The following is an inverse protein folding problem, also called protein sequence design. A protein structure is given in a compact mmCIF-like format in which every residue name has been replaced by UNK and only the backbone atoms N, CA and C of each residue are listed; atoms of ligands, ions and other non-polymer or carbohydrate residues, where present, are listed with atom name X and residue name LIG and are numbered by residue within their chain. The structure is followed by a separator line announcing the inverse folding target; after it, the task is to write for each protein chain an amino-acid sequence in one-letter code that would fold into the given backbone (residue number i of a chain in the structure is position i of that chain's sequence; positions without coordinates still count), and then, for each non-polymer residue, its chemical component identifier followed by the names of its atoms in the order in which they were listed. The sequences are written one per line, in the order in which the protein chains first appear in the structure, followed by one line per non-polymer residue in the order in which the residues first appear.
data_IF_559592377902
#
_entry.id   IF_559592377902
#
_cell.length_a   1.000
_cell.length_b   1.000
_cell.length_c   1.000
_cell.angle_alpha   90.00
_cell.angle_beta   90.00
_cell.angle_gamma   90.00
#
_symmetry.space_group_name_H-M   'P 1'
#
loop_
_entity.id
_entity.type
_entity.pdbx_description
1 polymer ?
#
# COMPACT_ATOMS: atom_id res chain seq x y z
N UNK A 1 2.43 8.56 -1.45
CA UNK A 1 1.94 7.18 -1.60
C UNK A 1 2.63 6.34 -0.22
N UNK A 2 1.70 5.63 0.22
CA UNK A 2 2.08 4.57 1.47
C UNK A 2 1.81 3.41 0.97
N UNK A 3 2.67 2.87 1.93
CA UNK A 3 3.30 1.30 2.02
C UNK A 3 2.55 0.31 3.36
N UNK A 4 2.41 -0.63 3.57
CA UNK A 4 2.06 -1.06 4.96
C UNK A 4 2.74 -2.70 4.97
N UNK A 5 2.88 -3.26 6.01
CA UNK A 5 2.91 -5.02 6.17
C UNK A 5 2.17 -4.48 7.92
N UNK A 6 1.81 -5.58 7.75
CA UNK A 6 1.46 -6.08 9.39
C UNK A 6 1.89 -7.82 9.57
N UNK A 7 2.02 -8.74 10.33
CA UNK A 7 2.38 -9.66 11.14
C UNK A 7 1.03 -9.93 12.22
N UNK A 8 0.84 -11.16 11.68
CA UNK A 8 -0.17 -11.76 12.66
C UNK A 8 0.10 -12.85 12.75
N UNK A 9 -0.62 -13.66 14.59
CA UNK A 9 0.03 -14.72 15.03
C UNK A 9 -0.86 -15.22 16.07
N UNK A 10 -1.71 -16.06 15.91
CA UNK A 10 -2.62 -16.34 16.88
C UNK A 10 -3.77 -15.52 16.66
N UNK A 11 -4.00 -15.05 15.70
CA UNK A 11 -5.11 -13.77 15.66
C UNK A 11 -4.94 -12.48 16.46
N UNK A 12 -4.04 -12.37 17.07
CA UNK A 12 -3.11 -11.15 17.19
C UNK A 12 -2.36 -10.13 16.42
N UNK A 13 -2.51 -9.12 16.01
CA UNK A 13 -1.29 -8.22 15.25
C UNK A 13 -0.27 -8.22 16.32
N UNK A 14 0.95 -8.96 15.60
CA UNK A 14 2.40 -8.79 16.64
C UNK A 14 3.49 -7.46 16.49
N UNK A 15 3.58 -7.45 14.96
CA UNK A 15 4.06 -5.91 14.72
C UNK A 15 3.55 -5.55 13.20
N UNK A 16 3.75 -4.61 13.18
CA UNK A 16 3.83 -3.71 11.95
C UNK A 16 4.61 -2.64 11.32
N UNK A 17 4.24 -2.39 9.81
CA UNK A 17 5.51 -1.38 9.37
C UNK A 17 5.06 -0.96 8.54
N UNK A 18 5.02 0.80 8.45
CA UNK A 18 4.40 1.76 7.61
C UNK A 18 5.17 2.69 7.02
N UNK A 19 5.29 2.91 5.73
CA UNK A 19 5.51 4.10 5.56
C UNK A 19 4.47 5.36 4.46
N UNK A 20 4.54 6.08 4.80
CA UNK A 20 3.64 7.78 4.49
C UNK A 20 4.72 8.49 4.08
N UNK A 21 4.61 8.92 2.60
CA UNK A 21 5.97 10.38 2.02
C UNK A 21 4.90 11.22 2.27
N UNK A 22 4.03 11.34 2.47
CA UNK A 22 3.34 12.69 2.65
C UNK A 22 3.75 13.19 4.14
N UNK A 23 4.33 12.59 5.05
CA UNK A 23 4.62 12.97 6.39
C UNK A 23 6.13 12.85 5.98
N UNK A 24 6.64 12.43 4.78
CA UNK A 24 8.61 12.67 4.75
C UNK A 24 8.63 11.79 3.98
N UNK A 25 10.06 11.63 3.32
CA UNK A 25 10.41 11.04 2.56
C UNK A 25 11.48 9.64 3.10
N UNK A 26 11.83 10.17 4.64
CA UNK A 26 11.98 8.83 5.77
C UNK A 26 11.46 8.80 6.83
N UNK A 27 9.88 9.14 6.56
CA UNK A 27 8.76 8.77 7.05
C UNK A 27 8.67 6.57 7.42
N UNK A 28 8.96 6.31 8.57
CA UNK A 28 8.85 4.76 8.64
C UNK A 28 8.62 4.45 10.28
N UNK A 29 6.63 3.97 10.47
CA UNK A 29 6.47 3.33 11.56
C UNK A 29 6.76 2.28 11.91
N UNK A 30 6.97 1.79 12.71
CA UNK A 30 7.03 0.50 13.32
C UNK A 30 6.70 0.63 14.89
N UNK A 31 5.80 -0.85 14.87
CA UNK A 31 5.46 -1.56 16.24
C UNK A 31 5.54 -3.02 16.39
N UNK A 32 5.56 -3.42 17.78
CA UNK A 32 6.00 -4.52 17.93
C UNK A 32 7.25 -5.48 18.02
N UNK A 33 6.69 -6.55 17.79
CA UNK A 33 8.47 -7.67 17.65
C UNK A 33 8.57 -7.81 15.65
N UNK A 34 9.73 -7.09 15.59
CA UNK A 34 9.78 -7.09 14.20
C UNK A 34 10.59 -7.96 13.83
N UNK A 35 10.43 -8.84 12.48
CA UNK A 35 11.24 -9.51 12.22
C UNK A 35 12.58 -9.38 11.89
N UNK A 36 13.61 -10.37 12.21
CA UNK A 36 14.70 -10.46 12.47
C UNK A 36 15.65 -9.84 11.55
N UNK A 37 15.36 -9.76 10.03
CA UNK A 37 15.55 -9.25 8.63
C UNK A 37 15.30 -7.99 8.80
N UNK A 38 14.81 -7.47 9.15
CA UNK A 38 13.95 -6.15 9.31
C UNK A 38 15.00 -5.10 9.21
N UNK A 39 15.96 -4.70 9.93
CA UNK A 39 16.64 -4.16 10.68
C UNK A 39 17.73 -4.03 9.42
N UNK A 40 18.38 -5.02 8.62
CA UNK A 40 19.14 -5.19 7.68
C UNK A 40 18.67 -4.80 6.27
N UNK A 41 17.02 -4.81 6.09
CA UNK A 41 16.54 -4.32 5.12
C UNK A 41 16.37 -2.84 5.00
N UNK A 42 16.06 -2.48 6.31
CA UNK A 42 15.94 -0.89 6.63
C UNK A 42 17.09 -0.43 6.42
N UNK A 43 18.28 -0.67 6.78
CA UNK A 43 19.41 0.17 6.78
C UNK A 43 20.03 -0.17 5.38
N UNK A 44 19.90 -0.90 4.68
CA UNK A 44 20.49 -1.26 2.90
C UNK A 44 19.11 -0.09 2.34
N UNK A 45 18.09 0.44 2.37
CA UNK A 45 17.34 0.44 1.61
C UNK A 45 17.11 1.97 2.27
N UNK A 46 17.57 2.60 3.29
CA UNK A 46 17.87 3.65 4.01
C UNK A 46 19.08 4.42 3.57
N UNK A 47 19.84 3.61 2.98
CA UNK A 47 21.70 3.81 2.54
C UNK A 47 21.81 4.23 1.07
N UNK A 48 20.41 3.73 0.09
CA UNK A 48 20.28 3.60 -1.05
C UNK A 48 19.53 5.18 -1.16
N UNK A 49 18.63 5.39 -0.17
CA UNK A 49 17.25 6.64 -0.49
C UNK A 49 18.50 8.22 -0.07
N UNK A 50 19.54 7.75 0.71
CA UNK A 50 20.79 9.37 1.11
C UNK A 50 21.93 8.92 -0.22
N UNK A 51 22.16 7.46 -0.57
CA UNK A 51 22.55 7.72 -1.77
C UNK A 51 22.28 8.88 -2.86
N UNK A 52 20.63 8.50 -3.44
CA UNK A 52 19.70 9.19 -4.07
C UNK A 52 19.68 10.09 -3.84
N UNK A 53 19.12 10.89 -2.57
CA UNK A 53 19.37 11.78 -2.14
C UNK A 53 20.56 12.89 -2.43
N UNK A 54 21.57 12.49 -2.17
CA UNK A 54 22.89 13.33 -2.47
C UNK A 54 23.51 13.66 -3.68
N UNK A 55 22.47 12.40 -5.00
CA UNK A 55 22.58 12.79 -6.07
C UNK A 55 22.73 14.32 -6.86
N UNK A 56 23.21 15.07 -6.89
CA UNK A 56 23.08 16.53 -7.50
C UNK A 56 21.82 16.37 -8.67
N UNK A 57 20.51 16.94 -9.02
CA UNK A 57 19.66 17.17 -9.60
C UNK A 57 20.62 17.26 -11.23
N UNK A 58 20.89 16.80 -12.12
CA UNK A 58 20.88 16.49 -13.87
C UNK A 58 20.28 17.97 -13.64
N UNK A 59 21.31 18.84 -14.20
CA UNK A 59 20.61 20.02 -15.16
C UNK A 59 19.96 19.75 -15.91
N UNK A 60 18.29 20.18 -16.38
CA UNK A 60 17.94 19.46 -17.41
C UNK A 60 18.33 20.51 -18.65
N UNK A 61 19.10 19.54 -19.28
CA UNK A 61 19.32 19.45 -20.63
C UNK A 61 18.65 20.21 -21.68
N UNK A 62 18.46 21.53 -21.74
CA UNK A 62 17.39 22.25 -23.39
C UNK A 62 16.19 22.88 -22.53
N UNK A 63 16.46 24.27 -22.05
CA UNK A 63 15.05 24.83 -22.37
C UNK A 63 14.51 25.08 -23.64
N UNK A 64 13.68 23.74 -24.34
CA UNK A 64 13.11 24.63 -25.47
C UNK A 64 11.66 24.80 -24.54
N UNK A 65 11.10 25.92 -25.35
CA UNK A 65 10.04 26.65 -24.32
C UNK A 65 8.74 26.60 -24.63
N UNK A 66 8.31 26.63 -23.14
CA UNK A 66 6.94 26.79 -22.93
C UNK A 66 5.92 25.08 -22.76
N UNK A 67 6.13 23.92 -22.07
CA UNK A 67 6.29 23.21 -21.55
C UNK A 67 6.99 22.94 -20.08
N UNK A 68 6.60 22.91 -18.92
CA UNK A 68 7.36 22.30 -17.59
C UNK A 68 6.79 21.24 -17.93
N UNK A 69 7.40 20.02 -18.34
CA UNK A 69 7.34 18.53 -18.05
C UNK A 69 7.67 18.61 -16.85
N UNK A 70 7.25 18.52 -15.84
CA UNK A 70 7.13 17.79 -14.43
C UNK A 70 7.67 16.57 -14.07
N UNK A 71 8.22 15.90 -15.57
CA UNK A 71 8.50 14.67 -15.79
C UNK A 71 10.31 14.23 -15.08
N UNK A 72 10.84 15.67 -14.37
CA UNK A 72 12.12 15.62 -14.16
C UNK A 72 12.57 15.31 -13.04
N UNK A 73 12.06 14.62 -12.24
CA UNK A 73 12.46 14.31 -10.92
C UNK A 73 11.39 13.28 -9.87
N UNK A 74 11.08 11.96 -10.93
CA UNK A 74 10.76 11.10 -10.47
C UNK A 74 12.14 10.49 -9.28
N UNK A 75 12.31 11.06 -8.48
CA UNK A 75 12.88 10.42 -7.29
C UNK A 75 12.37 8.73 -6.88
N UNK A 76 13.07 8.56 -6.87
CA UNK A 76 13.20 6.64 -6.27
C UNK A 76 12.80 6.57 -5.13
N UNK A 77 11.80 6.37 -4.28
CA UNK A 77 11.00 6.01 -3.03
C UNK A 77 11.33 4.75 -2.26
N UNK A 78 12.88 4.47 -1.85
CA UNK A 78 13.50 2.84 -1.60
C UNK A 78 12.89 3.07 -0.01
N UNK A 79 12.08 3.99 0.99
CA UNK A 79 11.36 3.82 1.87
C UNK A 79 10.32 2.90 1.64
N UNK A 80 9.69 3.22 0.51
CA UNK A 80 8.71 2.65 0.66
C UNK A 80 8.70 1.02 0.39
N UNK A 81 10.11 0.83 -0.17
CA UNK A 81 10.34 0.17 -0.63
C UNK A 81 10.58 -1.32 0.71
N UNK A 82 10.64 -0.59 2.60
CA UNK A 82 10.32 -1.32 3.08
C UNK A 82 9.89 -2.44 3.79
N UNK A 83 8.27 -1.54 3.88
CA UNK A 83 7.38 -3.03 4.27
C UNK A 83 7.44 -3.93 3.47
N UNK A 84 7.59 -3.72 2.01
CA UNK A 84 7.36 -4.59 0.73
C UNK A 84 8.69 -5.73 1.09
N UNK A 85 9.79 -5.54 1.13
CA UNK A 85 11.00 -5.85 1.06
C UNK A 85 10.60 -7.01 2.39
N UNK A 86 10.61 -6.70 3.77
CA UNK A 86 9.79 -6.70 4.85
C UNK A 86 8.73 -8.18 4.71
N UNK A 87 8.02 -8.06 4.09
CA UNK A 87 6.91 -8.76 3.71
C UNK A 87 7.66 -9.95 2.34
N UNK A 88 8.14 -9.76 1.43
CA UNK A 88 8.95 -10.50 0.92
C UNK A 88 9.85 -11.43 1.67
N UNK A 89 10.76 -11.37 2.88
CA UNK A 89 11.94 -12.17 3.70
C UNK A 89 10.98 -13.03 4.31
N UNK A 90 9.41 -12.83 4.27
CA UNK A 90 9.11 -13.63 5.51
C UNK A 90 8.09 -14.56 4.35
N UNK A 91 7.28 -14.16 3.28
CA UNK A 91 6.72 -15.13 2.48
C UNK A 91 7.14 -15.58 1.35
N UNK A 92 8.12 -15.07 0.78
CA UNK A 92 9.55 -15.48 -0.54
C UNK A 92 8.65 -15.28 -1.59
N UNK A 93 7.75 -14.25 -1.45
CA UNK A 93 6.41 -13.41 -2.82
C UNK A 93 6.81 -11.65 -2.35
N UNK A 94 6.74 -11.01 -3.74
CA UNK A 94 6.41 -9.73 -3.82
C UNK A 94 5.75 -9.88 -4.70
N UNK A 95 4.50 -8.64 -4.82
CA UNK A 95 3.17 -8.55 -5.19
C UNK A 95 3.46 -7.79 -6.99
N UNK A 96 4.79 -7.17 -7.08
CA UNK A 96 4.98 -7.04 -8.56
C UNK A 96 5.84 -8.00 -9.54
N UNK A 97 6.30 -9.48 -8.78
CA UNK A 97 7.07 -10.07 -9.78
C UNK A 97 6.26 -11.55 -9.93
N UNK A 98 6.45 -12.02 -10.70
CA UNK A 98 5.89 -13.65 -11.40
C UNK A 98 6.16 -14.22 -10.33
N UNK A 99 5.24 -15.12 -10.04
CA UNK A 99 5.78 -16.00 -8.75
C UNK A 99 6.20 -17.66 -9.60
N UNK A 100 7.53 -17.69 -9.71
CA UNK A 100 7.50 -19.19 -10.67
C UNK A 100 6.55 -20.48 -10.25
N UNK A 101 6.18 -20.73 -11.20
CA UNK A 101 5.33 -22.08 -11.41
C UNK A 101 3.86 -21.44 -11.40
N UNK A 102 3.41 -20.83 -11.02
CA UNK A 102 2.48 -20.35 -11.21
C UNK A 102 1.80 -20.11 -12.83
N UNK A 103 1.66 -20.70 -13.55
CA UNK A 103 0.65 -20.58 -14.76
C UNK A 103 -0.54 -19.26 -15.07
N UNK A 104 -0.58 -18.42 -15.82
CA UNK A 104 -1.69 -17.49 -15.37
C UNK A 104 -2.55 -18.42 -15.98
N UNK A 105 -3.61 -19.19 -15.29
CA UNK A 105 -4.94 -20.05 -14.98
C UNK A 105 -5.80 -18.09 -14.52
N UNK A 106 -6.54 -17.93 -15.36
CA UNK A 106 -7.58 -17.45 -14.96
C UNK A 106 -8.20 -17.14 -14.17
N UNK A 107 -8.10 -15.96 -13.36
CA UNK A 107 -8.76 -15.56 -12.09
C UNK A 107 -10.38 -16.43 -11.65
N UNK A 108 -10.70 -16.94 -11.06
CA UNK A 108 -12.10 -17.63 -11.10
C UNK A 108 -12.65 -16.31 -10.29
N UNK A 109 -13.94 -15.60 -10.61
CA UNK A 109 -14.60 -14.87 -10.29
C UNK A 109 -15.43 -15.57 -9.23
N UNK A 110 -15.01 -15.83 -8.12
CA UNK A 110 -16.12 -16.30 -7.02
C UNK A 110 -17.31 -14.50 -6.98
N UNK A 111 -18.38 -15.04 -7.70
CA UNK A 111 -19.72 -14.40 -7.99
C UNK A 111 -20.34 -15.18 -6.25
N UNK A 112 -20.49 -13.80 -5.55
CA UNK A 112 -21.08 -13.97 -4.38
C UNK A 112 -22.41 -14.25 -4.54
N UNK A 113 -23.25 -14.90 -3.29
CA UNK A 113 -24.43 -15.23 -3.92
C UNK A 113 -25.13 -13.94 -3.49
N UNK A 114 -26.25 -12.93 -4.04
CA UNK A 114 -26.67 -11.64 -4.27
C UNK A 114 -26.94 -11.80 -3.61
N UNK A 115 -26.87 -10.57 -2.50
CA UNK A 115 -27.54 -10.60 -0.99
C UNK A 115 -29.20 -10.57 -1.40
N UNK A 116 -29.94 -11.67 -0.49
CA UNK A 116 -31.38 -11.43 -0.84
C UNK A 116 -31.68 -10.07 -0.35
N UNK A 117 -32.28 -9.02 -1.13
CA UNK A 117 -32.76 -7.92 -0.31
C UNK A 117 -33.94 -8.43 0.12
N UNK A 118 -34.24 -8.24 1.16
CA UNK A 118 -35.46 -7.94 1.74
C UNK A 118 -35.88 -6.72 1.29
N UNK A 119 -36.85 -7.40 0.64
CA UNK A 119 -37.93 -5.68 0.06
C UNK A 119 -38.44 -4.87 1.75
N UNK A 120 -37.84 -3.58 0.96
CA UNK A 120 -38.09 -2.68 2.37
C UNK A 120 -39.77 -2.83 2.69
N UNK A 121 -39.59 -3.06 4.28
CA UNK A 121 -40.35 -2.98 5.24
C UNK A 121 -41.05 -1.48 4.65
N UNK A 122 -42.28 -1.70 4.23
CA UNK A 122 -43.22 -0.08 3.81
C UNK A 122 -43.41 0.26 5.48
N UNK A 123 -42.71 1.04 6.38
CA UNK A 123 -43.31 1.56 7.34
C UNK A 123 -44.76 1.93 7.24
N UNK A 124 -45.89 1.86 8.00
CA UNK A 124 -46.95 2.12 7.89
C UNK A 124 -46.96 3.88 7.65
N UNK A 125 -47.85 4.56 6.67
CA UNK A 125 -47.64 6.04 6.65
C UNK A 125 -48.04 6.91 8.11
N UNK A 126 -47.32 7.71 8.59
CA UNK A 126 -47.57 8.16 9.70
C UNK A 126 -49.12 9.03 9.49
N UNK A 127 -49.60 9.49 8.27
CA UNK A 127 -50.99 9.52 8.21
C UNK A 127 -52.25 8.83 8.56
N UNK A 128 -51.80 7.44 8.04
CA UNK A 128 -53.10 6.45 8.57
C UNK A 128 -53.24 6.31 10.10
N UNK A 129 -52.08 6.60 11.00
CA UNK A 129 -52.17 6.53 12.45
C UNK A 129 -53.21 7.75 12.84
N UNK A 130 -53.41 9.25 12.18
CA UNK A 130 -54.19 9.79 12.52
C UNK A 130 -55.52 10.24 12.11
N UNK A 131 -55.69 9.49 11.27
CA UNK A 131 -57.11 9.17 10.51
C UNK A 131 -57.62 7.99 10.21
N UNK A 132 -57.52 6.99 11.01
CA UNK A 132 -57.86 5.97 10.76
C UNK A 132 -59.19 5.83 11.92
N UNK A 133 -60.44 5.92 11.27
CA UNK A 133 -61.50 5.53 11.89
C UNK A 133 -61.73 4.03 11.38
#
# INVERSE_FOLDING_TARGET
MCSFVTGWKDGRRRWSVSHDSQQGIEHLDTEGDLPPDFSSIRDRLLSKQREEDSRKPQKPHSVFQGKITRLSQMRCDYVFDIPVATAQSLTGYRYDQDVPGLSGEPFEVLVGAAPKCSAPQQKPSFFKRLFGA
#
